data_IF_474858083031
#
_entry.id   IF_474858083031
#
_cell.length_a   1.000
_cell.length_b   1.000
_cell.length_c   1.000
_cell.angle_alpha   90.00
_cell.angle_beta   90.00
_cell.angle_gamma   90.00
#
_symmetry.space_group_name_H-M   'P 1'
#
loop_
_entity.id
_entity.type
_entity.pdbx_description
1 polymer ?
#
# COMPACT_ATOMS: atom_id res chain seq x y z
N UNK A 1 -32.96 -15.43 5.90
CA UNK A 1 -33.82 -14.90 4.42
C UNK A 1 -32.80 -14.22 3.61
N UNK A 2 -32.17 -13.56 3.91
CA UNK A 2 -31.04 -12.38 2.82
C UNK A 2 -30.04 -13.70 2.69
N UNK A 3 -28.83 -14.41 3.81
CA UNK A 3 -27.92 -15.20 3.33
C UNK A 3 -28.23 -16.31 2.59
N UNK A 4 -29.52 -17.01 3.02
CA UNK A 4 -30.09 -18.53 2.34
C UNK A 4 -30.37 -17.43 0.52
N UNK A 5 -30.68 -16.93 0.67
CA UNK A 5 -30.86 -16.23 -1.02
C UNK A 5 -29.33 -16.19 -2.12
N UNK A 6 -28.76 -15.36 -0.90
CA UNK A 6 -27.09 -14.96 -1.45
C UNK A 6 -26.33 -16.66 -1.30
N UNK A 7 -26.47 -17.38 -1.10
CA UNK A 7 -26.34 -18.85 -1.11
C UNK A 7 -26.60 -19.80 -2.26
N UNK A 8 -28.29 -19.16 -2.60
CA UNK A 8 -29.26 -19.25 -3.78
C UNK A 8 -28.00 -19.40 -4.94
N UNK A 9 -27.44 -18.12 -4.93
CA UNK A 9 -26.69 -17.52 -6.34
C UNK A 9 -25.53 -18.40 -6.84
N UNK A 10 -25.28 -18.25 -7.87
CA UNK A 10 -23.66 -18.64 -8.46
C UNK A 10 -22.97 -17.53 -7.72
N UNK A 11 -21.41 -18.04 -7.72
CA UNK A 11 -20.74 -17.50 -7.25
C UNK A 11 -20.32 -15.93 -7.76
N UNK A 12 -20.12 -16.39 -9.13
CA UNK A 12 -19.98 -14.68 -10.13
C UNK A 12 -20.78 -14.40 -10.23
N UNK A 13 -21.82 -14.21 -9.69
CA UNK A 13 -23.18 -12.90 -9.52
C UNK A 13 -22.74 -12.00 -8.10
N UNK A 14 -21.78 -12.77 -7.22
CA UNK A 14 -21.42 -12.05 -5.72
C UNK A 14 -19.83 -11.68 -5.78
N UNK A 15 -19.28 -12.19 -7.00
CA UNK A 15 -17.83 -11.41 -6.87
C UNK A 15 -17.99 -10.57 -8.63
N UNK A 16 -18.49 -10.72 -9.24
CA UNK A 16 -19.16 -9.34 -10.60
C UNK A 16 -19.85 -8.27 -9.89
N UNK A 17 -20.42 -7.93 -8.72
CA UNK A 17 -20.66 -7.12 -8.12
C UNK A 17 -20.59 -6.94 -6.71
N UNK A 18 -19.25 -7.09 -6.04
CA UNK A 18 -18.61 -6.50 -5.26
C UNK A 18 -18.21 -5.65 -4.78
N UNK A 19 -18.21 -4.63 -5.80
CA UNK A 19 -17.02 -3.36 -5.97
C UNK A 19 -18.60 -2.46 -6.05
N UNK A 20 -19.34 -2.34 -5.04
CA UNK A 20 -19.93 -1.18 -4.60
C UNK A 20 -19.63 -0.33 -4.27
N UNK A 21 -18.27 0.57 -3.92
CA UNK A 21 -17.31 1.40 -4.00
C UNK A 21 -16.48 1.55 -4.37
N UNK A 22 -15.91 2.62 -5.32
CA UNK A 22 -14.91 2.83 -5.70
C UNK A 22 -13.44 3.56 -5.27
N UNK A 23 -13.89 3.91 -3.78
CA UNK A 23 -13.17 4.45 -3.06
C UNK A 23 -11.88 4.20 -2.89
N UNK A 24 -10.66 5.19 -3.16
CA UNK A 24 -9.37 4.11 -2.64
C UNK A 24 -8.86 3.59 -1.72
N UNK A 25 -8.19 2.51 -1.81
CA UNK A 25 -8.10 1.46 -0.67
C UNK A 25 -9.51 0.90 0.16
N UNK A 26 -10.19 1.41 -0.43
CA UNK A 26 -11.44 0.01 0.43
C UNK A 26 -11.62 -1.15 -0.70
N UNK A 27 -11.58 -2.17 0.50
CA UNK A 27 -11.91 -3.51 -0.15
C UNK A 27 -13.16 -3.77 -0.02
N UNK A 28 -14.27 -4.56 -0.95
CA UNK A 28 -15.65 -5.43 -0.52
C UNK A 28 -15.23 -5.88 0.23
N UNK A 29 -15.26 -6.89 0.79
CA UNK A 29 -14.73 -7.90 2.25
C UNK A 29 -13.27 -7.67 2.36
N UNK A 30 -13.30 -7.33 3.80
CA UNK A 30 -12.15 -7.39 4.46
C UNK A 30 -12.45 -7.50 6.07
N UNK A 31 -11.35 -7.97 7.10
CA UNK A 31 -11.50 -8.85 8.51
C UNK A 31 -12.57 -7.69 9.02
N UNK A 32 -13.26 -8.30 10.11
CA UNK A 32 -13.91 -6.73 10.92
C UNK A 32 -13.66 -7.45 12.28
N UNK A 33 -14.39 -6.79 12.88
CA UNK A 33 -14.13 -7.08 14.45
C UNK A 33 -15.10 -7.29 14.80
N UNK A 34 -15.65 -8.94 14.78
CA UNK A 34 -16.44 -9.71 15.32
C UNK A 34 -17.11 -10.50 16.81
N UNK A 35 -16.16 -9.84 17.37
CA UNK A 35 -15.95 -10.23 19.12
C UNK A 35 -15.77 -11.60 18.92
N UNK A 36 -15.15 -12.12 18.18
CA UNK A 36 -14.98 -13.67 18.27
C UNK A 36 -13.35 -13.92 18.32
N UNK A 37 -13.23 -13.96 17.03
CA UNK A 37 -11.57 -14.01 16.05
C UNK A 37 -10.75 -12.59 16.44
N UNK A 38 -11.62 -11.38 15.85
CA UNK A 38 -11.49 -10.10 16.29
C UNK A 38 -12.08 -9.60 17.87
N UNK A 39 -11.31 -9.66 18.75
CA UNK A 39 -12.17 -9.11 20.08
C UNK A 39 -12.19 -7.72 20.26
N UNK A 40 -11.70 -6.89 20.10
CA UNK A 40 -11.48 -5.54 19.71
C UNK A 40 -11.01 -4.94 18.49
N UNK A 41 -10.87 -3.41 17.86
CA UNK A 41 -10.09 -3.09 16.82
C UNK A 41 -8.32 -3.59 17.06
N UNK A 42 -7.70 -3.41 16.14
CA UNK A 42 -6.38 -3.82 15.78
C UNK A 42 -5.62 -2.80 16.67
N UNK A 43 -5.90 -1.86 16.72
CA UNK A 43 -5.36 -0.42 17.55
C UNK A 43 -5.31 -0.63 19.05
N UNK A 44 -6.66 -1.22 19.75
CA UNK A 44 -7.01 -0.90 21.14
C UNK A 44 -6.44 -2.55 21.37
N UNK A 45 -6.33 -3.78 20.23
CA UNK A 45 -5.05 -4.80 21.20
C UNK A 45 -3.86 -4.65 21.26
N UNK A 46 -3.45 -4.07 20.27
CA UNK A 46 -1.98 -3.71 20.44
C UNK A 46 -1.54 -2.56 21.27
N UNK A 47 -2.57 -1.42 21.32
CA UNK A 47 -2.02 -0.52 22.59
C UNK A 47 -2.68 -0.98 24.03
N UNK A 48 -3.31 -2.41 24.07
CA UNK A 48 -3.46 -3.18 25.32
C UNK A 48 -2.14 -4.62 25.83
N UNK A 49 -1.17 -4.10 25.20
CA UNK A 49 -0.80 -5.41 24.95
C UNK A 49 -0.74 -6.64 24.31
N UNK A 50 -2.13 -6.96 24.04
CA UNK A 50 -3.12 -8.00 24.09
C UNK A 50 -2.62 -8.68 22.62
N UNK A 51 -1.09 -8.89 22.18
CA UNK A 51 -0.51 -9.81 21.23
C UNK A 51 0.41 -10.66 21.40
N UNK A 52 0.59 -11.57 20.31
CA UNK A 52 1.80 -12.56 20.61
C UNK A 52 2.72 -12.32 20.93
N UNK A 53 3.67 -12.55 21.88
CA UNK A 53 4.86 -12.21 22.02
C UNK A 53 6.12 -13.08 21.36
N UNK A 54 6.54 -12.81 19.90
CA UNK A 54 7.19 -13.67 19.57
C UNK A 54 8.29 -12.83 18.18
N UNK A 55 9.46 -13.62 18.14
CA UNK A 55 10.77 -12.61 17.40
C UNK A 55 9.46 -12.12 15.93
N UNK A 56 10.06 -11.22 15.33
CA UNK A 56 9.35 -10.70 14.12
C UNK A 56 10.22 -10.23 13.33
N UNK A 57 10.01 -10.54 12.01
CA UNK A 57 10.67 -9.26 10.58
C UNK A 57 9.35 -8.83 10.27
N UNK A 58 9.77 -7.90 9.98
CA UNK A 58 8.98 -6.75 9.62
C UNK A 58 9.48 -5.79 8.19
N UNK A 59 8.89 -5.51 7.44
CA UNK A 59 9.58 -3.97 6.24
C UNK A 59 8.47 -4.32 4.93
N UNK A 60 9.09 -3.04 4.59
CA UNK A 60 8.62 -2.06 3.28
C UNK A 60 9.27 -1.87 2.03
N UNK A 61 8.66 -1.84 0.83
CA UNK A 61 9.30 -1.65 -0.46
C UNK A 61 9.47 0.20 -0.13
N UNK A 62 10.73 0.28 -1.09
CA UNK A 62 11.06 1.46 -1.61
C UNK A 62 9.73 2.60 -1.53
N UNK A 63 8.69 1.88 -2.60
CA UNK A 63 7.87 2.68 -3.73
C UNK A 63 6.63 1.77 -3.64
N UNK A 64 6.26 1.62 -2.30
CA UNK A 64 4.86 0.59 -1.70
C UNK A 64 3.60 1.40 -2.53
N UNK A 65 3.32 3.01 -3.28
CA UNK A 65 2.28 3.54 -3.42
C UNK A 65 1.84 3.77 -4.93
N UNK A 66 2.80 3.46 -5.22
CA UNK A 66 3.09 3.85 -6.95
C UNK A 66 2.02 2.91 -7.79
N UNK A 67 1.98 1.51 -7.70
CA UNK A 67 1.08 0.35 -8.04
C UNK A 67 -0.48 0.26 -7.34
N UNK A 68 -0.87 1.19 -6.48
CA UNK A 68 -2.22 1.21 -6.00
C UNK A 68 -3.03 2.63 -6.66
N UNK A 69 -1.35 3.79 -6.73
CA UNK A 69 -2.23 4.92 -6.94
C UNK A 69 -2.62 4.93 -8.85
N UNK A 70 -2.24 4.05 -9.85
CA UNK A 70 -2.59 3.78 -10.76
C UNK A 70 -3.90 3.00 -11.06
N UNK A 71 -4.29 2.27 -10.05
CA UNK A 71 -6.12 1.98 -10.31
C UNK A 71 -7.10 3.05 -9.79
N UNK A 72 -5.99 4.30 -8.86
CA UNK A 72 -7.06 5.32 -8.49
C UNK A 72 -7.47 6.14 -9.32
N UNK A 73 -6.13 6.78 -9.83
CA UNK A 73 -5.77 8.27 -10.83
C UNK A 73 -5.93 7.65 -12.15
N UNK A 74 -7.06 8.16 -13.10
CA UNK A 74 -7.34 8.11 -14.56
C UNK A 74 -6.18 8.79 -15.00
N UNK A 75 -5.46 9.54 -14.58
CA UNK A 75 -4.97 10.10 -15.06
C UNK A 75 -2.99 9.44 -15.54
N UNK A 76 -2.81 8.81 -14.16
CA UNK A 76 -1.75 8.00 -14.39
C UNK A 76 -1.69 6.48 -15.04
N UNK A 77 -0.63 6.11 -15.93
CA UNK A 77 -0.53 4.54 -16.83
C UNK A 77 0.89 3.80 -16.66
N UNK A 78 0.95 2.81 -16.73
CA UNK A 78 2.02 2.37 -17.07
C UNK A 78 2.49 2.19 -18.53
N UNK A 79 1.96 3.32 -19.21
CA UNK A 79 2.64 3.29 -20.59
C UNK A 79 2.75 4.74 -21.12
N UNK A 80 3.34 5.33 -20.11
CA UNK A 80 3.84 6.73 -19.87
C UNK A 80 4.20 7.34 -18.93
N UNK A 81 5.35 8.08 -18.91
CA UNK A 81 6.02 8.56 -17.44
C UNK A 81 4.90 8.89 -16.01
N UNK A 82 3.79 9.14 -16.35
CA UNK A 82 2.62 9.84 -15.71
C UNK A 82 3.01 10.86 -15.14
N UNK A 83 3.25 11.93 -15.45
CA UNK A 83 3.79 13.32 -15.30
C UNK A 83 2.33 14.05 -15.02
N UNK A 84 2.78 14.61 -13.44
CA UNK A 84 1.83 15.36 -12.68
C UNK A 84 2.25 16.93 -12.18
N UNK A 85 0.91 17.96 -13.10
CA UNK A 85 1.61 19.22 -13.04
C UNK A 85 1.06 19.40 -11.03
N UNK A 86 1.16 20.47 -10.50
CA UNK A 86 0.64 21.01 -9.24
C UNK A 86 -0.97 20.75 -8.97
N UNK A 87 -1.75 20.96 -10.00
CA UNK A 87 -3.22 21.54 -9.33
C UNK A 87 -3.65 19.91 -9.71
N UNK A 88 -2.90 18.72 -10.85
CA UNK A 88 -3.45 17.18 -10.52
C UNK A 88 -3.44 16.90 -9.47
N UNK A 89 -1.95 17.05 -8.76
CA UNK A 89 -1.17 16.62 -7.78
C UNK A 89 -2.26 16.63 -6.13
N UNK A 90 -2.27 18.36 -6.30
CA UNK A 90 -3.64 18.48 -5.13
C UNK A 90 -4.58 17.95 -5.44
N UNK A 91 -5.56 17.47 -6.22
CA UNK A 91 -7.02 16.84 -6.65
C UNK A 91 -6.43 15.75 -6.40
N UNK A 92 -5.30 15.17 -6.74
CA UNK A 92 -4.67 13.40 -6.35
C UNK A 92 -4.97 13.32 -4.94
N UNK A 93 -4.32 13.91 -4.56
CA UNK A 93 -4.32 13.86 -2.81
C UNK A 93 -6.04 13.57 -2.42
N UNK A 94 -6.53 14.79 -2.66
CA UNK A 94 -8.34 14.69 -2.16
C UNK A 94 -8.92 13.63 -2.68
N UNK A 95 -8.94 12.93 -3.65
CA UNK A 95 -9.06 11.20 -4.38
C UNK A 95 -8.45 10.56 -3.46
N UNK A 96 -7.10 10.17 -2.97
CA UNK A 96 -6.37 9.60 -1.98
C UNK A 96 -6.88 9.39 -0.75
N UNK A 97 -7.03 10.64 -0.05
CA UNK A 97 -7.44 10.53 1.42
C UNK A 97 -9.13 11.49 1.23
N UNK A 98 -9.66 10.67 0.72
CA UNK A 98 -10.92 11.08 0.23
C UNK A 98 -11.59 10.97 1.73
N UNK A 99 -11.22 9.84 3.15
CA UNK A 99 -11.57 9.86 4.35
C UNK A 99 -11.59 10.76 5.28
N UNK A 100 -10.49 11.66 5.15
CA UNK A 100 -9.76 12.93 5.82
C UNK A 100 -10.83 13.84 5.44
N UNK A 101 -10.73 14.89 6.90
CA UNK A 101 -11.51 16.38 6.85
C UNK A 101 -10.32 17.46 6.05
N UNK A 102 -10.83 18.03 5.51
CA UNK A 102 -9.58 18.67 4.67
C UNK A 102 -8.52 19.59 5.56
N UNK A 103 -8.79 20.14 6.34
CA UNK A 103 -7.56 20.52 7.01
C UNK A 103 -6.29 19.63 7.08
N UNK A 104 -6.68 18.21 7.52
CA UNK A 104 -5.62 17.23 7.62
C UNK A 104 -5.30 17.39 5.75
N UNK A 105 -6.07 16.99 4.89
CA UNK A 105 -5.42 16.95 3.79
C UNK A 105 -4.80 18.06 3.14
N UNK A 106 -4.65 19.28 3.26
CA UNK A 106 -4.06 20.62 3.46
C UNK A 106 -2.65 20.45 4.18
N UNK A 107 -2.75 19.73 5.62
CA UNK A 107 -1.57 20.00 5.86
C UNK A 107 -0.43 19.01 5.08
N UNK A 108 -1.08 17.59 4.76
CA UNK A 108 -0.79 16.22 3.64
C UNK A 108 0.06 17.11 2.41
N UNK A 109 -0.73 17.79 1.94
CA UNK A 109 -0.56 18.59 0.87
C UNK A 109 0.77 19.78 0.78
N UNK A 110 0.79 20.32 1.96
CA UNK A 110 2.23 21.39 2.15
C UNK A 110 3.19 20.22 2.71
N UNK A 111 3.31 18.71 3.01
CA UNK A 111 4.04 18.38 3.64
C UNK A 111 4.93 17.33 2.43
N UNK A 112 4.14 17.24 1.65
CA UNK A 112 4.68 16.00 0.45
C UNK A 112 4.76 16.56 -0.48
N UNK A 113 4.50 18.19 -0.75
CA UNK A 113 4.32 19.16 -1.86
C UNK A 113 5.96 19.11 -2.15
N UNK A 114 6.33 19.19 -3.88
CA UNK A 114 7.66 18.83 -4.03
C UNK A 114 8.56 20.58 -3.98
N UNK A 115 9.35 20.77 -3.33
CA UNK A 115 10.27 21.88 -3.85
C UNK A 115 10.33 22.90 -4.34
N UNK A 116 9.95 22.20 -5.88
CA UNK A 116 9.89 22.76 -7.14
C UNK A 116 8.75 22.71 -7.48
N UNK A 117 7.46 23.55 -7.91
CA UNK A 117 6.21 23.20 -8.07
C UNK A 117 6.23 23.28 -9.94
N UNK A 118 6.98 22.72 -10.33
CA UNK A 118 7.55 22.36 -11.60
C UNK A 118 7.64 21.39 -12.06
N UNK A 119 8.38 20.95 -11.05
CA UNK A 119 9.06 19.59 -10.81
C UNK A 119 7.63 18.83 -11.24
N UNK A 120 7.41 17.83 -12.37
CA UNK A 120 6.19 17.34 -12.54
C UNK A 120 6.55 15.55 -12.35
N UNK A 121 7.25 15.15 -12.08
CA UNK A 121 7.99 14.10 -11.79
C UNK A 121 8.35 13.71 -10.25
N UNK A 122 8.40 14.75 -9.75
CA UNK A 122 8.27 14.93 -8.50
C UNK A 122 6.75 14.94 -7.50
N UNK A 123 5.79 15.25 -8.43
CA UNK A 123 4.41 16.10 -8.07
C UNK A 123 3.91 14.10 -8.09
N UNK A 124 4.09 13.28 -9.07
CA UNK A 124 3.83 12.01 -9.59
C UNK A 124 4.92 11.22 -8.11
N UNK A 125 5.76 11.41 -7.77
CA UNK A 125 6.65 10.31 -6.65
C UNK A 125 6.33 10.66 -5.24
N UNK A 126 6.24 12.39 -5.02
CA UNK A 126 5.16 12.73 -3.80
C UNK A 126 3.46 11.78 -3.83
N UNK A 127 2.95 11.57 -5.04
CA UNK A 127 2.15 10.57 -4.61
C UNK A 127 2.12 9.81 -4.03
N UNK A 128 2.92 8.78 -4.38
CA UNK A 128 3.50 7.09 -4.04
C UNK A 128 3.81 7.16 -2.84
N UNK A 129 5.01 8.35 -2.30
CA UNK A 129 4.97 8.65 -0.53
C UNK A 129 3.25 8.94 -0.11
N UNK A 130 2.97 9.57 -0.31
CA UNK A 130 1.32 9.69 0.53
C UNK A 130 0.62 8.66 0.56
N UNK A 131 0.58 7.49 -0.52
CA UNK A 131 0.33 6.77 -0.77
C UNK A 131 0.62 5.25 0.32
N UNK A 132 2.23 5.40 -0.36
CA UNK A 132 3.17 4.47 0.58
C UNK A 132 3.01 4.62 2.13
N UNK A 133 3.05 5.90 2.18
CA UNK A 133 3.50 6.19 3.84
C UNK A 133 2.24 5.70 4.63
N UNK A 134 1.07 5.95 4.05
CA UNK A 134 -0.05 5.96 4.85
C UNK A 134 -0.66 4.84 5.34
N UNK A 135 -0.64 3.76 3.82
CA UNK A 135 -1.13 2.53 3.97
C UNK A 135 -0.57 1.34 4.18
N UNK A 136 1.53 1.87 3.94
CA UNK A 136 2.51 0.50 5.02
C UNK A 136 2.86 0.71 5.29
N UNK A 137 3.91 2.11 4.53
CA UNK A 137 5.36 2.23 5.48
C UNK A 137 5.31 3.08 7.34
N UNK A 138 3.96 3.91 7.06
CA UNK A 138 3.96 3.84 8.30
C UNK A 138 2.86 3.38 9.52
N UNK A 139 1.89 2.34 8.67
CA UNK A 139 1.37 1.29 10.25
C UNK A 139 2.58 0.15 10.43
N UNK A 140 3.48 -0.06 9.58
CA UNK A 140 4.30 -1.25 9.47
C UNK A 140 5.38 -0.74 10.67
N UNK A 141 5.80 0.46 10.39
CA UNK A 141 7.12 0.93 11.64
C UNK A 141 6.29 0.95 12.92
N UNK A 142 5.09 1.44 13.06
CA UNK A 142 4.33 1.86 13.99
C UNK A 142 3.88 0.09 14.73
N UNK A 143 3.39 -0.83 14.30
CA UNK A 143 3.92 -2.18 15.01
C UNK A 143 5.23 -2.78 15.70
N UNK A 144 6.19 -2.15 14.35
CA UNK A 144 7.63 -2.46 15.21
C UNK A 144 7.96 -1.62 16.24
N UNK A 145 7.52 -0.69 16.35
CA UNK A 145 7.55 0.32 17.59
C UNK A 145 6.84 -0.24 19.00
N UNK A 146 5.25 -0.65 18.83
CA UNK A 146 4.76 -1.46 19.95
C UNK A 146 5.41 -2.62 20.37
N UNK A 147 6.09 -3.31 19.70
CA UNK A 147 6.46 -5.05 19.53
C UNK A 147 7.94 -4.15 19.85
N UNK A 148 8.78 -4.01 19.91
CA UNK A 148 9.85 -3.41 20.32
C UNK A 148 9.97 -2.79 21.69
N UNK A 149 8.86 -1.52 22.09
CA UNK A 149 9.01 -1.31 23.04
C UNK A 149 8.34 -2.48 24.42
N UNK A 150 7.92 -3.18 23.80
CA UNK A 150 7.21 -4.78 24.62
C UNK A 150 8.03 -5.74 24.86
N UNK A 151 9.45 -5.16 24.48
CA UNK A 151 10.47 -6.32 24.43
C UNK A 151 10.54 -7.44 23.68
N UNK A 152 10.05 -7.47 22.26
CA UNK A 152 10.27 -8.47 21.53
C UNK A 152 11.06 -8.07 20.11
N UNK A 153 12.00 -8.92 20.30
CA UNK A 153 13.40 -9.24 19.27
C UNK A 153 12.59 -8.74 17.53
N UNK A 154 12.73 -7.65 16.89
CA UNK A 154 12.12 -7.06 16.22
C UNK A 154 13.15 -6.73 15.05
N UNK A 155 13.18 -7.18 13.73
CA UNK A 155 13.81 -6.96 12.30
C UNK A 155 13.14 -6.17 11.67
N UNK A 156 13.96 -5.40 11.20
CA UNK A 156 13.32 -4.13 10.11
C UNK A 156 13.74 -4.53 8.45
N UNK A 157 13.59 -4.55 7.77
CA UNK A 157 13.91 -4.39 6.34
C UNK A 157 13.33 -3.54 5.51
N UNK A 158 14.26 -2.89 4.61
CA UNK A 158 13.84 -2.09 3.79
C UNK A 158 14.37 -2.51 2.13
N UNK A 159 13.20 -3.01 1.18
CA UNK A 159 13.78 -3.04 0.10
C UNK A 159 13.92 -2.05 -1.00
N UNK A 160 15.33 -2.10 -1.15
CA UNK A 160 15.59 -0.95 -2.41
C UNK A 160 15.52 -1.27 -3.68
N UNK A 161 16.29 -2.50 -3.77
CA UNK A 161 16.32 -2.86 -5.09
C UNK A 161 15.04 -3.28 -6.04
N UNK A 162 15.07 -3.03 -7.22
CA UNK A 162 14.49 -3.07 -8.88
C UNK A 162 15.11 -3.62 -9.40
N UNK A 163 13.80 -5.05 -9.76
CA UNK A 163 14.71 -6.30 -10.07
C UNK A 163 15.01 -5.64 -11.85
N UNK A 164 15.63 -6.65 -12.39
CA UNK A 164 15.96 -6.23 -13.65
C UNK A 164 15.23 -6.02 -14.80
N UNK A 165 14.53 -7.21 -14.87
CA UNK A 165 13.25 -7.98 -15.69
C UNK A 165 12.32 -7.02 -15.17
N UNK A 166 12.05 -6.47 -14.50
CA UNK A 166 10.49 -5.91 -13.86
C UNK A 166 10.00 -5.33 -15.03
N UNK A 167 8.55 -5.76 -14.99
CA UNK A 167 7.93 -5.63 -15.73
C UNK A 167 7.57 -4.41 -15.96
N UNK A 168 7.30 -3.94 -14.75
CA UNK A 168 6.48 -2.06 -15.04
C UNK A 168 7.25 -1.53 -15.17
N UNK A 169 6.93 -0.44 -15.75
CA UNK A 169 7.71 1.51 -16.19
C UNK A 169 8.61 1.75 -14.98
N UNK A 170 10.08 2.22 -15.69
CA UNK A 170 10.88 2.70 -14.95
C UNK A 170 10.60 3.41 -13.71
N UNK A 171 9.86 4.56 -13.78
CA UNK A 171 8.99 5.47 -12.55
C UNK A 171 8.38 4.53 -11.91
N UNK A 172 7.83 3.86 -12.05
CA UNK A 172 7.06 2.89 -10.50
C UNK A 172 8.08 2.42 -9.48
N UNK A 173 9.31 2.54 -9.32
CA UNK A 173 10.17 1.98 -9.11
C UNK A 173 10.44 0.46 -8.01
N UNK A 174 10.80 0.33 -6.72
CA UNK A 174 10.06 -0.81 -6.49
C UNK A 174 9.16 -0.96 -5.49
N UNK A 175 8.26 -1.45 -6.21
CA UNK A 175 6.57 -1.83 -5.97
C UNK A 175 6.07 -2.19 -4.86
N UNK A 176 4.72 -2.21 -4.60
CA UNK A 176 4.58 -3.39 -3.30
C UNK A 176 4.39 -4.61 -4.15
N UNK A 177 4.73 -5.68 -3.24
CA UNK A 177 5.35 -7.07 -3.71
C UNK A 177 6.45 -7.42 -4.65
N UNK A 178 7.52 -6.27 -4.96
CA UNK A 178 8.47 -6.41 -5.57
C UNK A 178 9.32 -7.35 -4.86
N UNK A 179 9.22 -7.42 -3.57
CA UNK A 179 10.44 -8.20 -2.87
C UNK A 179 9.83 -9.84 -2.63
N UNK A 180 8.62 -10.14 -2.89
CA UNK A 180 8.00 -11.83 -2.79
C UNK A 180 9.41 -12.77 -3.83
N UNK A 181 9.53 -11.86 -5.16
CA UNK A 181 10.44 -12.81 -6.06
C UNK A 181 11.60 -13.36 -5.53
N UNK A 182 12.31 -11.89 -4.06
CA UNK A 182 13.71 -12.51 -3.78
C UNK A 182 13.55 -13.35 -2.74
N UNK A 183 12.04 -13.27 -2.39
CA UNK A 183 11.88 -14.36 -0.50
C UNK A 183 11.88 -15.76 -1.27
N UNK A 184 11.14 -15.81 -2.25
CA UNK A 184 11.49 -17.26 -3.28
C UNK A 184 11.97 -17.59 -3.75
N UNK A 185 13.04 -16.87 -3.62
CA UNK A 185 14.34 -17.61 -4.67
C UNK A 185 14.08 -17.28 -5.99
N UNK A 186 13.48 -16.45 -6.88
CA UNK A 186 12.73 -16.70 -8.46
C UNK A 186 14.22 -16.07 -9.09
N UNK A 187 15.40 -15.71 -8.63
CA UNK A 187 16.58 -15.14 -9.66
C UNK A 187 17.26 -16.34 -9.64
N UNK A 188 17.03 -17.50 -8.41
CA UNK A 188 18.05 -18.71 -8.64
C UNK A 188 17.22 -19.50 -9.95
N UNK A 189 16.30 -19.20 -10.66
CA UNK A 189 15.78 -19.73 -11.40
C UNK A 189 16.50 -19.36 -12.94
N UNK A 190 17.55 -19.64 -13.63
CA UNK A 190 18.25 -19.18 -14.90
C UNK A 190 17.32 -19.38 -16.17
N UNK A 191 15.79 -19.75 -16.06
CA UNK A 191 14.89 -18.86 -16.85
C UNK A 191 14.36 -17.91 -16.56
N UNK A 192 14.46 -17.23 -15.98
CA UNK A 192 13.70 -15.90 -15.28
C UNK A 192 14.98 -14.68 -15.76
N UNK A 193 16.10 -14.61 -16.32
CA UNK A 193 16.77 -13.66 -16.98
C UNK A 193 17.03 -12.56 -16.03
N UNK A 194 17.52 -12.79 -14.76
CA UNK A 194 18.24 -12.33 -13.38
C UNK A 194 19.47 -12.17 -13.88
N UNK A 195 20.03 -10.56 -13.16
CA UNK A 195 21.79 -11.06 -13.74
C UNK A 195 22.61 -12.00 -12.21
N UNK A 196 24.00 -11.75 -12.74
CA UNK A 196 24.71 -12.56 -11.75
C UNK A 196 24.27 -12.00 -10.07
N UNK A 197 24.70 -10.68 -10.27
CA UNK A 197 24.52 -9.87 -9.13
C UNK A 197 23.28 -9.63 -8.57
N UNK A 198 21.97 -9.90 -8.77
CA UNK A 198 20.75 -10.72 -8.31
C UNK A 198 20.44 -12.24 -7.98
#
# INVERSE_FOLDING_TARGET
KLLKCLRDLDPYVILNNEWVDLRFMVFPWAPTVDHDFLTDTPYNLLKAGKFQHKDSLLGVNKDEGTFWILFALPSLSKDHESLLNRTSFLRAIDTLLWDLPETTKDEVKGHYAPKDPNDQAAHRDALDKVCGDRSFTCPTKKLMEVYTEAGIKTHFYYLTHRATNEAWPPWMGVIHGAEIQWVFGMALNESKNYTPEE
#
